data_IF_896166899951
#
_entry.id   IF_896166899951
#
_cell.length_a   1.000
_cell.length_b   1.000
_cell.length_c   1.000
_cell.angle_alpha   90.00
_cell.angle_beta   90.00
_cell.angle_gamma   90.00
#
_symmetry.space_group_name_H-M   'P 1'
#
loop_
_entity.id
_entity.type
_entity.pdbx_description
1 polymer ?
#
# COMPACT_ATOMS: atom_id res chain seq x y z
N UNK A 1 7.08 5.92 -2.28
CA UNK A 1 6.27 6.17 -3.24
C UNK A 1 6.10 4.46 -3.21
N UNK A 2 6.37 3.61 -4.46
CA UNK A 2 6.41 2.85 -4.48
C UNK A 2 6.85 1.43 -2.92
N UNK A 3 6.30 0.87 -2.20
CA UNK A 3 6.93 0.08 -1.04
C UNK A 3 7.30 -1.24 -1.72
N UNK A 4 6.29 -2.32 -1.26
CA UNK A 4 6.47 -3.82 -1.86
C UNK A 4 5.70 -3.88 -2.96
N UNK A 5 6.43 -5.09 -4.18
CA UNK A 5 6.22 -5.17 -5.39
C UNK A 5 6.26 -7.32 -5.03
N UNK A 6 5.09 -7.48 -6.20
CA UNK A 6 5.37 -9.24 -6.51
C UNK A 6 5.20 -9.20 -7.70
N UNK A 7 6.24 -9.78 -8.58
CA UNK A 7 6.08 -10.32 -9.77
C UNK A 7 6.06 -11.72 -9.58
N UNK A 8 5.24 -12.57 -11.08
CA UNK A 8 5.29 -14.04 -11.28
C UNK A 8 5.77 -14.11 -12.45
N UNK A 9 6.86 -14.81 -12.79
CA UNK A 9 7.22 -15.17 -14.07
C UNK A 9 6.41 -15.98 -14.85
N UNK A 10 6.68 -15.90 -15.96
CA UNK A 10 5.83 -16.85 -17.04
C UNK A 10 6.36 -18.23 -17.54
N UNK A 11 7.63 -17.85 -17.30
CA UNK A 11 8.84 -19.33 -17.18
C UNK A 11 9.37 -20.27 -16.01
N UNK A 12 8.59 -20.56 -14.85
CA UNK A 12 9.31 -21.22 -13.59
C UNK A 12 10.16 -22.11 -14.25
N UNK A 13 10.16 -22.75 -15.41
CA UNK A 13 11.76 -23.31 -15.96
C UNK A 13 13.45 -22.73 -15.75
N UNK A 14 12.72 -21.71 -16.73
CA UNK A 14 14.02 -20.33 -16.52
C UNK A 14 14.39 -19.99 -15.04
N UNK A 15 13.30 -19.34 -14.74
CA UNK A 15 13.82 -18.86 -13.96
C UNK A 15 14.40 -19.75 -12.40
N UNK A 16 14.54 -21.08 -12.42
CA UNK A 16 14.92 -22.37 -11.65
C UNK A 16 16.01 -22.67 -12.32
N UNK A 17 16.32 -22.97 -13.32
CA UNK A 17 17.68 -22.72 -14.41
C UNK A 17 18.66 -21.58 -14.11
N UNK A 18 18.27 -20.57 -13.91
CA UNK A 18 18.76 -19.44 -13.38
C UNK A 18 19.20 -19.62 -11.88
N UNK A 19 18.19 -19.84 -10.79
CA UNK A 19 18.78 -20.60 -9.49
C UNK A 19 19.70 -21.27 -8.85
N UNK A 20 19.47 -22.34 -10.15
CA UNK A 20 20.53 -23.40 -10.06
C UNK A 20 22.10 -23.37 -11.04
N UNK A 21 22.27 -22.80 -12.13
CA UNK A 21 23.08 -21.80 -12.57
C UNK A 21 24.02 -21.21 -11.54
N UNK A 22 23.21 -20.49 -10.31
CA UNK A 22 23.87 -19.41 -9.78
C UNK A 22 24.00 -19.88 -8.41
N UNK A 23 23.91 -21.08 -7.90
CA UNK A 23 24.38 -22.06 -6.54
C UNK A 23 23.96 -21.11 -5.25
N UNK A 24 23.42 -20.10 -5.34
CA UNK A 24 23.15 -19.20 -4.14
C UNK A 24 21.87 -19.36 -4.00
N UNK A 25 21.16 -20.79 -3.12
CA UNK A 25 19.91 -20.69 -2.98
C UNK A 25 19.79 -21.98 -2.06
N UNK A 26 18.56 -21.07 -0.92
CA UNK A 26 18.06 -22.63 0.02
C UNK A 26 17.15 -23.33 -0.58
N UNK A 27 17.07 -24.38 0.21
CA UNK A 27 16.15 -25.52 -0.70
C UNK A 27 15.00 -25.64 1.14
N UNK A 28 13.86 -25.79 0.80
CA UNK A 28 12.92 -26.55 2.09
C UNK A 28 12.71 -28.61 1.43
N UNK A 29 12.81 -28.61 2.15
CA UNK A 29 12.06 -30.02 2.46
C UNK A 29 11.03 -29.94 2.82
N UNK A 30 9.66 -30.43 2.16
CA UNK A 30 8.44 -30.76 2.55
C UNK A 30 8.11 -32.01 2.39
N UNK A 31 7.42 -32.89 2.89
CA UNK A 31 6.85 -34.60 3.17
C UNK A 31 5.59 -33.93 2.60
N UNK A 32 5.09 -34.04 1.38
CA UNK A 32 3.60 -33.97 1.12
C UNK A 32 3.16 -35.51 1.01
N UNK A 33 2.01 -35.98 1.31
CA UNK A 33 1.16 -37.25 1.66
C UNK A 33 1.16 -38.24 0.32
N UNK A 34 1.81 -37.30 -0.80
CA UNK A 34 2.04 -37.67 -2.65
C UNK A 34 3.16 -37.33 -2.79
N UNK A 35 4.05 -38.35 -3.24
CA UNK A 35 5.68 -38.83 -3.83
C UNK A 35 6.37 -37.36 -4.53
N UNK A 36 5.53 -36.77 -5.23
CA UNK A 36 5.86 -35.74 -5.63
C UNK A 36 6.78 -34.20 -5.60
N UNK A 37 6.70 -33.90 -4.94
CA UNK A 37 7.02 -32.69 -4.37
C UNK A 37 8.26 -32.31 -3.22
N UNK A 38 9.18 -33.56 -3.64
CA UNK A 38 10.43 -33.50 -2.41
C UNK A 38 10.98 -32.10 -2.10
N UNK A 39 11.27 -30.66 -3.14
CA UNK A 39 12.60 -30.29 -3.31
C UNK A 39 11.99 -28.93 -3.69
N UNK A 40 11.00 -28.69 -3.11
CA UNK A 40 10.78 -26.88 -3.27
C UNK A 40 9.70 -26.64 -1.75
N UNK A 41 9.86 -25.00 -1.50
CA UNK A 41 10.16 -24.09 -2.75
C UNK A 41 11.89 -24.19 -2.69
N UNK A 42 12.82 -23.57 -3.94
CA UNK A 42 14.23 -23.20 -3.97
C UNK A 42 13.79 -21.47 -3.87
N UNK A 43 15.09 -20.96 -2.73
CA UNK A 43 14.90 -19.53 -2.48
C UNK A 43 15.95 -18.74 -2.51
N UNK A 44 16.32 -17.80 -2.84
CA UNK A 44 17.07 -16.62 -3.40
C UNK A 44 16.94 -15.62 -2.37
N UNK A 45 17.64 -15.51 -2.05
CA UNK A 45 17.44 -13.69 -0.88
C UNK A 45 18.61 -13.16 -1.11
N UNK A 46 17.80 -11.69 -1.94
CA UNK A 46 19.35 -10.49 -1.63
C UNK A 46 18.42 -9.23 -0.80
N UNK A 47 19.26 -8.87 -0.25
CA UNK A 47 18.35 -8.13 1.06
C UNK A 47 17.44 -8.50 1.45
N UNK A 48 16.66 -7.86 1.46
CA UNK A 48 14.91 -8.35 1.81
C UNK A 48 14.27 -8.61 -0.02
N UNK A 49 15.12 -8.28 -0.94
CA UNK A 49 13.61 -9.10 -1.97
C UNK A 49 13.99 -10.77 -1.80
N UNK A 50 13.30 -11.28 -1.94
CA UNK A 50 12.94 -13.15 -1.90
C UNK A 50 12.62 -13.48 -3.38
N UNK A 51 13.78 -14.12 -4.14
CA UNK A 51 12.95 -15.24 -5.47
C UNK A 51 12.83 -16.16 -5.07
N UNK A 52 11.64 -16.50 -4.88
CA UNK A 52 10.60 -17.79 -4.74
C UNK A 52 10.43 -19.04 -6.09
N UNK A 53 11.08 -20.15 -5.99
CA UNK A 53 10.77 -21.18 -7.04
C UNK A 53 9.97 -22.11 -6.49
N UNK A 54 8.41 -22.53 -6.95
CA UNK A 54 7.93 -23.60 -6.84
C UNK A 54 7.95 -24.49 -8.15
N UNK A 55 7.69 -25.84 -7.60
CA UNK A 55 7.39 -26.35 -8.74
C UNK A 55 6.03 -26.32 -9.95
N UNK A 56 5.54 -25.29 -9.92
CA UNK A 56 4.92 -24.81 -10.88
C UNK A 56 4.96 -23.44 -11.29
N UNK A 57 5.48 -22.70 -10.00
CA UNK A 57 5.19 -21.13 -10.44
C UNK A 57 6.67 -20.33 -9.53
N UNK A 58 6.83 -19.53 -10.54
CA UNK A 58 7.97 -18.42 -9.38
C UNK A 58 7.92 -17.27 -9.64
N UNK A 59 8.06 -16.46 -8.27
CA UNK A 59 7.71 -15.14 -8.08
C UNK A 59 8.88 -14.44 -7.36
N UNK A 60 9.00 -13.14 -7.16
CA UNK A 60 9.99 -12.47 -6.67
C UNK A 60 9.23 -10.87 -6.31
N UNK A 61 9.82 -10.39 -5.58
CA UNK A 61 9.16 -9.48 -4.61
C UNK A 61 9.61 -9.24 -3.18
N UNK A 62 8.56 -8.43 -2.21
CA UNK A 62 8.62 -7.52 -0.94
C UNK A 62 9.08 -6.11 -1.11
N UNK A 63 9.71 -5.14 -0.39
CA UNK A 63 9.84 -3.86 -0.31
C UNK A 63 11.05 -3.09 -0.98
N UNK A 64 10.36 -2.54 -2.56
CA UNK A 64 11.93 -2.21 -2.84
C UNK A 64 12.53 -1.04 -2.15
N UNK A 65 11.52 0.20 -1.54
CA UNK A 65 11.60 1.18 -0.49
C UNK A 65 12.96 0.13 0.50
N UNK A 66 12.33 -0.83 1.40
CA UNK A 66 13.53 -1.17 2.36
C UNK A 66 14.88 -2.03 1.64
N UNK A 67 14.67 -2.29 0.48
CA UNK A 67 15.60 -2.82 -0.35
C UNK A 67 17.16 -1.46 -1.17
N UNK A 68 15.87 0.04 -1.50
CA UNK A 68 16.81 0.62 -1.71
C UNK A 68 17.55 1.20 -0.16
N UNK A 69 17.15 1.43 0.24
CA UNK A 69 17.81 1.86 1.96
C UNK A 69 18.78 0.82 2.58
N UNK A 70 18.20 -0.52 1.87
CA UNK A 70 19.87 -1.42 2.30
C UNK A 70 21.19 -1.43 1.40
N UNK A 71 20.98 -0.90 0.56
CA UNK A 71 21.61 -0.30 -0.26
C UNK A 71 22.51 0.98 -0.35
N UNK A 72 21.85 1.81 0.30
CA UNK A 72 21.96 2.87 0.34
C UNK A 72 22.72 3.25 2.05
N UNK A 73 22.17 2.51 2.64
CA UNK A 73 22.41 3.32 4.25
C UNK A 73 23.11 1.44 4.86
N UNK A 74 22.95 0.16 4.36
CA UNK A 74 23.74 -0.66 4.87
C UNK A 74 22.52 -1.19 5.98
N UNK A 75 23.55 -1.58 7.04
CA UNK A 75 22.45 -1.74 8.85
C UNK A 75 21.70 -1.06 9.03
N UNK A 76 21.40 0.42 9.03
CA UNK A 76 20.61 1.13 9.65
C UNK A 76 19.78 1.73 8.21
N UNK A 77 19.71 0.64 6.93
CA UNK A 77 18.43 0.85 6.18
C UNK A 77 17.48 -0.17 5.87
N UNK A 78 17.28 -1.24 7.26
CA UNK A 78 16.51 -2.37 7.49
C UNK A 78 14.90 -1.10 7.97
N UNK A 79 14.36 -0.23 7.22
CA UNK A 79 13.43 0.51 7.26
C UNK A 79 13.23 0.92 6.19
N UNK A 80 11.84 1.96 6.50
CA UNK A 80 10.84 2.11 4.99
C UNK A 80 10.07 3.70 5.59
N UNK A 81 10.26 4.12 6.74
CA UNK A 81 9.68 5.47 7.13
C UNK A 81 10.27 6.85 6.64
N UNK A 82 11.58 6.60 6.02
CA UNK A 82 11.97 7.78 5.17
C UNK A 82 11.30 8.21 3.96
N UNK A 83 11.90 9.25 3.34
CA UNK A 83 11.30 9.66 1.82
C UNK A 83 11.77 8.40 1.16
N UNK A 84 11.10 8.57 -0.19
CA UNK A 84 11.35 7.70 -1.63
C UNK A 84 11.01 8.12 -2.40
N UNK A 85 11.46 8.74 -3.36
CA UNK A 85 11.54 9.56 -4.35
C UNK A 85 10.81 8.24 -5.43
N UNK A 86 10.82 9.14 -6.39
CA UNK A 86 10.77 8.66 -8.17
C UNK A 86 12.46 8.03 -8.93
N UNK A 87 13.22 9.35 -8.30
CA UNK A 87 14.32 8.75 -8.56
C UNK A 87 15.09 8.01 -7.82
N UNK A 88 14.88 7.54 -6.70
CA UNK A 88 14.87 6.29 -5.69
C UNK A 88 14.53 5.00 -6.56
N UNK A 89 13.28 5.24 -7.34
CA UNK A 89 12.51 3.79 -7.06
C UNK A 89 13.20 3.41 -8.78
N UNK A 90 13.66 4.63 -9.71
CA UNK A 90 14.65 3.92 -10.79
C UNK A 90 15.87 3.59 -10.52
N UNK A 91 16.80 4.29 -9.34
CA UNK A 91 18.09 3.40 -9.12
C UNK A 91 17.82 2.07 -8.24
N UNK A 92 16.74 2.06 -7.95
CA UNK A 92 16.12 0.57 -6.84
C UNK A 92 16.10 -0.15 -7.80
N UNK A 93 15.32 -0.13 -9.25
CA UNK A 93 15.32 -0.83 -10.09
C UNK A 93 16.26 -1.19 -11.06
N UNK A 94 16.98 -0.69 -11.51
CA UNK A 94 18.59 -0.58 -11.74
C UNK A 94 19.70 -1.43 -10.75
N UNK A 95 19.46 -1.07 -10.12
CA UNK A 95 20.14 -2.29 -9.04
C UNK A 95 19.50 -3.31 -8.97
N UNK A 96 18.39 -3.69 -8.71
CA UNK A 96 17.73 -4.65 -8.67
C UNK A 96 17.42 -5.39 -10.00
N UNK A 97 17.85 -4.99 -11.02
CA UNK A 97 18.37 -5.63 -12.11
C UNK A 97 19.85 -6.29 -12.43
N UNK A 98 20.44 -5.55 -11.65
CA UNK A 98 22.01 -5.68 -11.50
C UNK A 98 22.21 -6.59 -10.90
N UNK A 99 21.56 -6.89 -9.31
CA UNK A 99 21.57 -8.31 -8.93
C UNK A 99 21.26 -9.89 -9.33
N UNK A 100 20.10 -9.31 -9.89
CA UNK A 100 19.44 -10.52 -10.89
C UNK A 100 19.77 -10.67 -11.85
N UNK A 101 20.79 -10.19 -12.18
CA UNK A 101 21.35 -10.74 -13.71
C UNK A 101 21.17 -12.05 -14.16
N UNK A 102 21.08 -12.03 -15.50
CA UNK A 102 20.96 -13.36 -15.93
C UNK A 102 19.49 -13.74 -15.90
N UNK A 103 18.70 -13.44 -15.01
CA UNK A 103 17.16 -13.28 -15.38
C UNK A 103 16.52 -12.00 -15.57
N UNK A 104 15.98 -12.41 -16.94
CA UNK A 104 14.68 -11.46 -17.63
C UNK A 104 13.67 -10.63 -16.41
N UNK A 105 13.72 -10.16 -15.17
CA UNK A 105 12.65 -9.33 -14.46
C UNK A 105 11.66 -8.50 -15.39
N UNK A 106 11.57 -8.46 -16.71
CA UNK A 106 10.92 -8.19 -17.22
C UNK A 106 9.66 -9.07 -17.59
N UNK A 107 9.96 -10.30 -18.03
CA UNK A 107 9.61 -11.49 -18.50
C UNK A 107 8.56 -12.27 -17.26
N UNK A 108 8.19 -11.44 -16.33
CA UNK A 108 7.33 -11.29 -15.42
C UNK A 108 6.50 -10.64 -15.36
N UNK A 109 5.09 -10.69 -14.67
CA UNK A 109 4.23 -9.45 -14.72
C UNK A 109 3.59 -9.12 -13.14
N UNK A 110 3.45 -8.28 -12.55
CA UNK A 110 2.92 -7.52 -11.48
C UNK A 110 1.41 -8.28 -10.81
N UNK A 111 1.50 -9.10 -9.58
CA UNK A 111 0.77 -9.80 -8.71
C UNK A 111 0.04 -8.50 -8.16
N UNK A 112 1.18 -7.85 -7.65
CA UNK A 112 0.70 -7.11 -6.08
C UNK A 112 1.55 -5.67 -6.54
N UNK A 113 1.37 -4.14 -6.31
CA UNK A 113 2.41 -3.59 -6.14
C UNK A 113 1.57 -2.13 -4.94
N UNK A 114 2.36 -1.88 -4.49
CA UNK A 114 1.91 -1.65 -2.97
C UNK A 114 2.46 0.03 -3.02
N UNK A 115 1.29 1.15 -3.18
CA UNK A 115 1.66 2.31 -3.35
C UNK A 115 1.03 3.66 -2.36
N UNK A 116 2.02 4.61 -1.95
CA UNK A 116 2.12 4.92 -0.36
C UNK A 116 2.57 6.29 -0.01
N UNK A 117 2.33 6.74 1.22
CA UNK A 117 3.07 7.82 1.59
C UNK A 117 3.59 8.29 2.77
N UNK A 118 4.94 7.91 3.52
CA UNK A 118 4.68 8.66 4.66
C UNK A 118 4.40 10.17 5.17
N UNK A 119 3.72 10.40 5.86
CA UNK A 119 2.98 11.53 6.21
C UNK A 119 3.20 12.03 7.40
N UNK A 120 3.34 13.31 7.66
CA UNK A 120 4.05 14.07 8.64
C UNK A 120 2.42 14.27 9.71
N UNK A 121 2.28 14.22 10.77
CA UNK A 121 0.93 14.72 10.99
C UNK A 121 0.89 15.62 12.30
N UNK A 122 -0.04 16.35 12.45
CA UNK A 122 0.00 17.01 13.53
C UNK A 122 -0.80 16.81 14.88
N UNK A 123 -1.06 15.45 14.99
CA UNK A 123 -1.56 14.50 16.23
C UNK A 123 -0.75 13.37 15.86
N UNK A 124 -0.87 12.69 16.93
CA UNK A 124 -0.54 10.83 16.95
C UNK A 124 -0.97 10.32 16.22
N UNK A 125 -0.42 9.37 15.03
CA UNK A 125 -0.90 8.04 14.05
C UNK A 125 -2.21 7.88 14.79
N UNK A 126 -1.90 7.41 16.03
CA UNK A 126 -3.08 6.40 16.60
C UNK A 126 -4.09 7.09 16.61
N UNK A 127 -4.37 8.11 17.04
CA UNK A 127 -5.65 9.26 17.09
C UNK A 127 -6.04 9.25 16.05
N UNK A 128 -5.75 9.34 14.71
CA UNK A 128 -6.76 9.39 13.49
C UNK A 128 -6.75 7.83 13.34
N UNK A 129 -6.18 7.06 13.35
CA UNK A 129 -6.25 5.60 13.14
C UNK A 129 -7.69 5.22 13.79
N UNK A 130 -7.40 5.49 15.48
CA UNK A 130 -8.90 5.02 16.34
C UNK A 130 -10.37 6.33 15.57
N UNK A 131 -9.63 7.46 15.83
CA UNK A 131 -11.68 8.67 15.68
C UNK A 131 -11.75 8.40 14.48
N UNK A 132 -10.49 8.79 13.24
CA UNK A 132 -11.05 9.46 11.87
C UNK A 132 -11.09 8.26 11.02
N UNK A 133 -10.35 7.74 10.89
CA UNK A 133 -10.42 6.38 9.55
C UNK A 133 -11.32 5.31 9.67
N UNK A 134 -12.63 5.75 9.78
CA UNK A 134 -13.39 4.80 10.13
C UNK A 134 -14.37 3.88 9.02
N UNK A 135 -14.52 3.85 7.51
CA UNK A 135 -15.26 2.92 7.07
C UNK A 135 -14.23 3.20 5.90
N UNK A 136 -14.06 2.55 4.55
CA UNK A 136 -14.07 2.76 3.48
C UNK A 136 -14.76 1.80 2.69
N UNK A 137 -15.41 2.45 1.77
CA UNK A 137 -16.67 2.42 0.72
C UNK A 137 -17.85 1.80 1.88
N UNK A 138 -18.14 2.45 3.15
CA UNK A 138 -19.16 1.84 4.25
C UNK A 138 -18.78 0.92 4.66
N UNK A 139 -17.68 -0.42 4.24
CA UNK A 139 -17.29 -1.10 4.97
C UNK A 139 -16.18 -1.12 6.29
N UNK A 140 -16.31 -1.83 7.69
CA UNK A 140 -15.57 -1.86 8.38
C UNK A 140 -13.79 -1.94 8.05
N UNK A 141 -13.03 -1.98 8.42
CA UNK A 141 -11.27 -2.18 7.95
C UNK A 141 -11.68 -3.95 8.64
N UNK A 142 -11.07 -4.67 7.32
CA UNK A 142 -11.10 -5.96 7.47
C UNK A 142 -9.54 -6.67 8.94
N UNK A 143 -8.87 -5.70 8.92
CA UNK A 143 -7.66 -5.79 10.11
C UNK A 143 -7.82 -4.42 10.77
N UNK A 144 -8.01 -4.45 12.12
CA UNK A 144 -7.78 -3.74 12.82
C UNK A 144 -6.92 -4.07 14.52
N UNK A 145 -5.81 -3.83 13.72
CA UNK A 145 -4.77 -4.52 14.79
C UNK A 145 -4.44 -3.62 15.93
N UNK A 146 -4.54 -3.22 16.81
CA UNK A 146 -4.00 -2.49 17.83
C UNK A 146 -2.98 -3.43 18.75
N UNK A 147 -1.57 -3.50 18.41
CA UNK A 147 -0.09 -4.11 19.53
C UNK A 147 0.47 -2.61 19.83
N UNK A 148 1.32 -2.93 20.72
CA UNK A 148 2.12 -2.03 21.58
C UNK A 148 3.55 -2.02 20.45
N UNK A 149 3.57 -3.07 19.22
CA UNK A 149 4.50 -2.96 18.17
C UNK A 149 4.43 -2.30 17.04
N UNK A 150 2.14 -2.35 16.57
CA UNK A 150 2.36 -1.96 15.58
C UNK A 150 0.67 -1.37 15.69
N UNK A 151 0.16 -0.42 15.34
CA UNK A 151 -1.18 0.08 14.82
C UNK A 151 -1.28 0.17 13.72
N UNK A 152 -2.10 -0.64 13.30
CA UNK A 152 -2.69 -0.15 11.69
C UNK A 152 -4.16 -0.87 11.58
N UNK A 153 -4.99 0.08 10.39
CA UNK A 153 -6.27 -0.52 10.04
C UNK A 153 -5.81 -1.05 8.22
N UNK A 154 -6.36 -2.36 8.24
CA UNK A 154 -6.25 -2.74 6.62
C UNK A 154 -7.98 -2.24 6.08
N UNK A 155 -8.26 -2.01 5.09
CA UNK A 155 -9.27 -2.10 4.07
C UNK A 155 -9.33 -2.71 2.92
N UNK A 156 -10.35 -4.05 2.68
CA UNK A 156 -10.05 -4.80 1.61
C UNK A 156 -11.08 -4.60 1.31
N UNK A 157 -10.89 -4.31 -0.87
CA UNK A 157 -12.01 -3.89 -1.87
C UNK A 157 -11.73 -4.78 -2.87
N UNK A 158 -12.70 -5.73 -3.27
CA UNK A 158 -12.14 -6.33 -4.72
C UNK A 158 -10.41 -6.60 -5.24
N UNK A 159 -10.33 -6.13 -6.32
CA UNK A 159 -8.70 -5.72 -6.38
C UNK A 159 -7.85 -5.31 -5.43
N UNK A 160 -7.72 -4.48 -4.85
CA UNK A 160 -7.52 -3.32 -3.87
C UNK A 160 -7.92 -3.76 -2.41
N UNK A 161 -6.53 -2.64 -1.71
CA UNK A 161 -6.52 -3.02 -0.07
C UNK A 161 -5.81 -1.64 -0.06
N UNK A 162 -6.23 -1.24 1.40
CA UNK A 162 -6.11 0.40 1.80
C UNK A 162 -5.74 -0.04 3.22
N UNK A 163 -3.96 0.17 3.52
CA UNK A 163 -3.65 -0.16 4.62
C UNK A 163 -3.48 1.52 5.45
N UNK A 164 -3.69 1.52 6.48
CA UNK A 164 -3.25 2.97 7.44
C UNK A 164 -2.55 2.66 8.25
N UNK A 165 -1.33 2.88 8.94
CA UNK A 165 -0.34 2.42 10.05
C UNK A 165 -0.24 3.84 11.02
N UNK A 166 0.33 3.47 12.17
CA UNK A 166 1.20 4.25 12.75
C UNK A 166 2.58 3.70 12.52
N UNK A 167 3.82 4.65 11.96
CA UNK A 167 5.07 4.58 11.48
C UNK A 167 5.61 5.10 12.93
N UNK A 168 5.28 6.18 13.45
CA UNK A 168 5.53 6.28 14.76
C UNK A 168 5.98 5.23 15.90
N UNK A 169 4.80 4.72 16.08
CA UNK A 169 4.77 3.29 16.70
C UNK A 169 5.77 2.29 16.48
N UNK A 170 5.41 2.10 15.36
CA UNK A 170 6.14 0.61 14.75
C UNK A 170 7.75 0.90 14.87
N UNK A 171 8.57 2.41 14.54
CA UNK A 171 10.00 2.87 14.85
C UNK A 171 10.31 3.30 15.90
N UNK A 172 9.40 3.73 16.86
CA UNK A 172 10.16 4.57 17.88
C UNK A 172 10.17 5.56 17.35
N UNK A 173 9.80 6.55 16.82
CA UNK A 173 10.00 7.55 16.17
C UNK A 173 9.76 9.09 17.13
N UNK A 174 10.35 9.88 17.02
CA UNK A 174 10.23 10.97 17.64
C UNK A 174 9.08 11.86 17.12
N UNK A 175 8.69 11.51 15.67
CA UNK A 175 7.94 12.38 14.63
C UNK A 175 6.72 11.71 14.59
N UNK A 176 5.69 12.38 14.33
CA UNK A 176 4.50 12.07 13.70
C UNK A 176 3.95 10.89 12.91
N UNK A 177 4.70 9.99 12.29
CA UNK A 177 4.22 9.76 10.64
C UNK A 177 3.28 8.24 11.09
N UNK A 178 2.42 8.83 10.19
CA UNK A 178 1.19 7.67 9.82
C UNK A 178 1.97 7.35 7.78
N UNK A 179 1.96 6.49 7.57
CA UNK A 179 1.75 6.07 5.83
C UNK A 179 0.12 5.77 5.62
N UNK A 180 0.00 6.17 4.75
CA UNK A 180 -1.22 5.95 3.34
C UNK A 180 -1.22 5.24 2.32
N UNK A 181 -1.39 3.98 2.61
CA UNK A 181 -1.00 2.94 1.44
C UNK A 181 -2.46 2.30 1.02
N UNK A 182 -2.21 2.01 -0.73
CA UNK A 182 -3.10 1.57 -1.53
C UNK A 182 -2.12 0.26 -2.06
N UNK A 183 -2.62 -1.00 -1.91
CA UNK A 183 -2.75 -1.92 -2.86
C UNK A 183 -3.21 -2.46 -3.76
N UNK A 184 -2.51 -2.28 -5.10
CA UNK A 184 -2.85 -2.82 -6.20
C UNK A 184 -3.16 -4.31 -6.40
N UNK A 185 -3.69 -5.15 -6.69
CA UNK A 185 -3.81 -6.61 -7.43
C UNK A 185 -3.35 -6.28 -8.62
N UNK A 186 -3.45 -7.67 -9.52
CA UNK A 186 -2.85 -7.30 -11.23
C UNK A 186 -3.97 -7.07 -11.71
N UNK A 187 -5.30 -7.29 -11.22
CA UNK A 187 -6.36 -6.79 -12.45
C UNK A 187 -6.86 -5.47 -12.33
N UNK A 188 -6.37 -4.64 -11.28
CA UNK A 188 -6.49 -2.86 -11.11
C UNK A 188 -5.13 -2.73 -11.86
N UNK A 189 -4.05 -3.20 -11.45
CA UNK A 189 -2.92 -3.16 -12.37
C UNK A 189 -3.22 -2.79 -14.05
N UNK A 190 -3.55 -3.60 -14.58
CA UNK A 190 -3.67 -4.12 -16.05
C UNK A 190 -4.93 -3.42 -16.42
N UNK A 191 -6.03 -2.91 -16.06
CA UNK A 191 -6.43 -1.56 -16.25
C UNK A 191 -5.50 -0.29 -16.35
N UNK A 192 -4.82 -0.69 -15.59
CA UNK A 192 -3.91 0.82 -15.81
C UNK A 192 -2.66 0.97 -17.01
N UNK A 193 -2.79 -0.75 -17.66
CA UNK A 193 -1.51 -0.74 -18.74
C UNK A 193 -0.23 -0.94 -17.57
N UNK A 194 -0.28 -1.26 -16.55
CA UNK A 194 1.06 -1.28 -15.76
C UNK A 194 1.07 -3.02 -15.75
N UNK A 195 2.15 -3.64 -16.17
CA UNK A 195 2.26 -4.90 -16.57
C UNK A 195 3.56 -5.55 -15.40
N UNK A 196 4.70 -4.75 -15.90
CA UNK A 196 6.15 -5.04 -15.77
C UNK A 196 6.77 -4.17 -14.63
N UNK A 197 7.99 -4.70 -14.32
CA UNK A 197 8.70 -3.72 -13.45
C UNK A 197 8.96 -2.49 -14.20
N UNK A 198 9.50 -2.46 -15.63
CA UNK A 198 10.03 -1.57 -16.36
C UNK A 198 8.83 -0.52 -16.41
N UNK A 199 7.38 -1.07 -16.68
CA UNK A 199 6.52 0.19 -16.80
C UNK A 199 6.21 1.42 -15.55
N UNK A 200 6.73 1.01 -14.51
CA UNK A 200 7.16 1.92 -13.22
C UNK A 200 8.17 3.07 -13.57
N UNK A 201 9.05 2.47 -14.68
CA UNK A 201 10.05 3.53 -14.99
C UNK A 201 9.24 4.59 -15.80
N UNK A 202 7.74 4.85 -16.35
CA UNK A 202 7.56 5.57 -16.83
C UNK A 202 6.58 6.72 -16.28
N UNK A 203 7.01 7.47 -16.38
CA UNK A 203 6.00 9.08 -15.84
C UNK A 203 4.76 9.23 -15.65
N UNK A 204 4.09 8.55 -16.73
CA UNK A 204 2.80 8.62 -16.77
C UNK A 204 1.99 7.68 -16.10
N UNK A 205 2.90 6.59 -16.18
CA UNK A 205 2.28 5.23 -15.27
C UNK A 205 1.95 5.60 -13.68
N UNK A 206 3.06 6.27 -13.13
CA UNK A 206 3.46 6.64 -11.85
C UNK A 206 2.04 7.85 -11.44
N UNK A 207 1.67 8.67 -12.75
CA UNK A 207 0.65 9.09 -12.79
C UNK A 207 -0.25 8.98 -12.57
N UNK A 208 -0.57 7.46 -13.35
CA UNK A 208 -1.61 7.01 -13.00
C UNK A 208 -2.10 6.15 -12.30
N UNK A 209 -1.28 5.78 -11.16
CA UNK A 209 -1.19 5.16 -9.91
C UNK A 209 -1.74 6.52 -9.15
N UNK A 210 -1.26 7.48 -9.20
CA UNK A 210 -1.20 8.70 -8.73
C UNK A 210 -3.16 9.02 -8.48
N UNK A 211 -3.49 9.03 -9.71
CA UNK A 211 -4.69 9.33 -10.00
C UNK A 211 -5.43 8.47 -9.44
N UNK A 212 -5.31 6.78 -9.64
CA UNK A 212 -6.09 6.05 -8.98
C UNK A 212 -5.90 5.80 -7.48
N UNK A 213 -4.74 6.55 -7.23
CA UNK A 213 -4.96 6.61 -5.87
C UNK A 213 -5.74 7.33 -4.59
N UNK A 214 -5.72 9.00 -5.66
CA UNK A 214 -6.35 9.78 -5.46
C UNK A 214 -8.60 9.68 -5.13
N UNK A 215 -8.60 8.64 -6.55
CA UNK A 215 -9.82 8.43 -7.27
C UNK A 215 -10.41 7.56 -5.93
N UNK A 216 -9.84 6.92 -5.56
CA UNK A 216 -9.60 5.48 -4.68
C UNK A 216 -9.63 6.10 -2.93
N UNK A 217 -9.03 6.58 -2.75
CA UNK A 217 -8.94 7.75 -1.41
C UNK A 217 -10.30 8.23 -1.35
N UNK A 218 -11.49 8.88 -2.27
CA UNK A 218 -12.78 9.55 -2.04
C UNK A 218 -13.59 8.38 -1.57
N UNK A 219 -13.21 7.28 -1.60
CA UNK A 219 -14.12 6.11 -0.53
C UNK A 219 -13.88 5.93 0.72
N UNK A 220 -12.78 6.55 1.34
CA UNK A 220 -12.86 6.53 2.71
C UNK A 220 -13.94 7.56 3.11
N UNK A 221 -14.51 7.05 4.37
CA UNK A 221 -15.69 7.88 5.34
C UNK A 221 -14.28 8.52 6.51
N UNK A 222 -13.50 9.74 6.50
CA UNK A 222 -13.10 10.19 6.98
C UNK A 222 -13.40 11.68 8.12
N UNK A 223 -13.69 11.33 8.86
CA UNK A 223 -14.59 12.28 9.75
C UNK A 223 -14.23 13.08 10.72
N UNK A 224 -14.49 13.84 11.58
CA UNK A 224 -13.90 14.27 12.82
C UNK A 224 -14.79 14.33 14.17
N UNK A 225 -14.28 14.68 15.33
CA UNK A 225 -15.28 14.05 16.32
C UNK A 225 -16.18 14.73 16.41
N UNK A 226 -17.31 14.29 16.79
CA UNK A 226 -18.52 14.72 16.92
C UNK A 226 -19.01 14.93 18.85
N UNK A 227 -18.29 14.22 19.20
CA UNK A 227 -18.22 14.44 20.95
C UNK A 227 -18.46 15.53 21.79
N UNK A 228 -17.17 16.28 21.15
CA UNK A 228 -17.20 17.53 21.69
C UNK A 228 -17.65 19.04 21.39
N UNK A 229 -18.59 18.35 20.12
CA UNK A 229 -19.27 19.81 19.37
C UNK A 229 -20.52 19.97 20.04
N UNK A 230 -21.05 21.01 20.76
CA UNK A 230 -22.03 21.79 21.40
C UNK A 230 -23.22 22.28 20.53
N UNK A 231 -23.13 22.65 19.15
CA UNK A 231 -23.61 22.93 18.30
C UNK A 231 -24.29 21.64 17.45
N UNK A 232 -23.75 20.84 17.65
CA UNK A 232 -24.79 19.23 17.45
C UNK A 232 -25.47 19.09 17.82
N UNK A 233 -27.24 18.53 17.55
CA UNK A 233 -28.23 17.86 18.37
C UNK A 233 -27.87 16.51 18.82
N UNK A 234 -28.39 15.93 19.86
CA UNK A 234 -28.16 14.68 20.26
C UNK A 234 -28.89 13.89 18.79
N UNK A 235 -29.66 14.14 18.37
CA UNK A 235 -30.22 13.38 16.98
C UNK A 235 -29.54 13.58 15.93
N UNK A 236 -28.83 14.64 15.48
CA UNK A 236 -27.88 14.27 14.61
C UNK A 236 -26.68 13.66 15.07
N UNK A 237 -26.31 13.50 16.49
CA UNK A 237 -24.94 12.67 16.38
C UNK A 237 -25.74 11.32 16.85
N UNK A 238 -26.90 10.93 17.00
CA UNK A 238 -27.03 9.50 17.18
C UNK A 238 -27.60 9.11 15.28
N UNK A 239 -28.26 9.63 14.59
CA UNK A 239 -28.27 9.54 12.87
C UNK A 239 -26.86 9.56 12.20
N UNK A 240 -25.99 10.24 12.64
CA UNK A 240 -24.89 10.37 12.11
C UNK A 240 -24.12 8.95 12.56
N UNK A 241 -24.27 8.92 13.79
CA UNK A 241 -23.17 7.59 14.70
C UNK A 241 -23.97 6.20 14.09
N UNK A 242 -25.10 6.21 13.69
CA UNK A 242 -25.63 5.04 13.00
C UNK A 242 -25.03 4.77 11.66
N UNK A 243 -25.11 5.69 10.63
CA UNK A 243 -24.06 5.74 9.24
C UNK A 243 -22.78 5.95 9.50
N UNK A 244 -22.02 5.73 10.58
CA UNK A 244 -20.74 5.50 10.46
C UNK A 244 -20.38 4.04 10.78
N UNK A 245 -21.44 3.71 11.50
CA UNK A 245 -21.51 2.09 11.62
C UNK A 245 -21.08 0.89 10.75
N UNK A 246 -20.66 0.15 10.45
CA UNK A 246 -20.51 -0.99 9.40
C UNK A 246 -21.65 -1.70 9.54
N UNK A 247 -22.70 -1.98 10.57
CA UNK A 247 -23.69 -2.85 10.50
C UNK A 247 -24.86 -1.73 10.20
N UNK A 248 -25.21 -0.65 10.15
CA UNK A 248 -26.08 0.08 9.64
C UNK A 248 -26.05 0.05 7.58
N UNK A 249 -24.84 -0.10 7.01
CA UNK A 249 -24.63 -0.25 5.95
C UNK A 249 -24.80 -1.94 5.19
N UNK A 250 -24.62 -2.72 6.14
CA UNK A 250 -24.98 -4.50 6.13
C UNK A 250 -26.11 -4.73 5.83
N UNK A 251 -27.36 -4.05 6.80
CA UNK A 251 -28.63 -4.11 7.15
C UNK A 251 -29.40 -3.00 6.04
N UNK A 252 -28.34 -2.45 4.59
CA UNK A 252 -28.93 -1.61 4.12
C UNK A 252 -28.50 -1.87 2.57
N UNK A 253 -28.00 -3.18 2.54
CA UNK A 253 -27.63 -3.93 1.68
C UNK A 253 -28.71 -4.23 0.71
N UNK A 254 -29.06 -4.12 -0.95
CA UNK A 254 -30.25 -4.66 -1.33
C UNK A 254 -31.62 -4.13 -1.65
N UNK A 255 -31.74 -2.73 -0.51
CA UNK A 255 -32.60 -1.56 -0.23
C UNK A 255 -32.95 -0.50 -0.98
N UNK A 256 -34.01 -0.38 -1.88
CA UNK A 256 -34.05 0.71 -2.55
C UNK A 256 -33.18 2.36 -2.29
N UNK A 257 -33.19 2.35 -0.75
CA UNK A 257 -32.94 3.61 -0.24
C UNK A 257 -31.20 4.15 -0.20
N UNK A 258 -30.77 2.66 -0.59
CA UNK A 258 -29.36 2.96 -0.27
C UNK A 258 -28.42 4.06 -0.85
N UNK A 259 -28.48 4.92 -1.84
CA UNK A 259 -27.98 5.71 -2.69
C UNK A 259 -28.12 6.93 -1.71
N UNK A 260 -29.70 7.54 -1.51
CA UNK A 260 -30.13 7.94 -0.68
C UNK A 260 -29.39 8.24 0.57
N UNK A 261 -29.33 7.31 1.34
CA UNK A 261 -28.86 7.09 3.04
C UNK A 261 -27.20 7.23 2.20
N UNK A 262 -26.04 7.05 1.46
CA UNK A 262 -25.13 7.21 1.18
C UNK A 262 -24.98 8.54 1.21
N UNK A 263 -25.38 9.27 -0.16
CA UNK A 263 -26.10 11.07 -0.33
C UNK A 263 -25.45 11.37 1.08
N UNK A 264 -27.20 11.39 2.01
CA UNK A 264 -27.46 11.88 3.13
C UNK A 264 -25.96 12.18 4.16
N UNK A 265 -25.02 11.01 3.82
CA UNK A 265 -24.19 10.89 4.80
C UNK A 265 -23.14 11.85 4.92
N UNK A 266 -22.46 12.03 3.15
CA UNK A 266 -21.71 12.92 2.71
C UNK A 266 -22.05 14.74 3.25
N UNK A 267 -23.56 14.69 2.86
CA UNK A 267 -24.34 15.80 3.15
C UNK A 267 -24.20 16.55 4.65
N UNK A 268 -24.23 15.57 5.42
CA UNK A 268 -24.28 15.78 6.76
C UNK A 268 -22.99 15.72 7.43
N UNK A 269 -22.12 15.35 6.95
CA UNK A 269 -20.81 15.45 7.11
C UNK A 269 -20.14 16.86 6.69
N UNK A 270 -20.60 17.36 5.50
CA UNK A 270 -19.73 18.55 4.56
C UNK A 270 -21.15 19.68 5.39
N UNK A 271 -22.54 19.61 5.47
CA UNK A 271 -22.81 20.66 6.27
C UNK A 271 -22.59 21.04 7.45
N UNK A 272 -21.67 20.18 8.56
CA UNK A 272 -21.36 20.75 10.01
C UNK A 272 -19.92 20.42 9.67
N UNK A 273 -19.43 20.95 8.96
CA UNK A 273 -18.12 20.88 8.49
C UNK A 273 -17.07 19.62 9.56
N UNK A 274 -17.74 18.43 9.47
CA UNK A 274 -17.15 17.34 9.69
C UNK A 274 -16.04 16.74 8.75
N UNK A 275 -15.51 16.91 7.93
CA UNK A 275 -14.47 16.67 6.98
C UNK A 275 -13.52 17.20 6.91
N UNK A 276 -12.64 18.13 8.13
CA UNK A 276 -11.75 18.94 8.20
C UNK A 276 -10.33 18.22 8.33
N UNK A 277 -10.64 16.72 8.46
CA UNK A 277 -9.17 15.73 8.58
C UNK A 277 -9.25 15.16 7.75
N UNK A 278 -10.18 14.89 6.49
CA UNK A 278 -10.30 14.23 5.20
C UNK A 278 -9.43 15.34 4.41
N UNK A 279 -9.46 16.56 4.75
CA UNK A 279 -9.04 17.54 3.72
C UNK A 279 -7.74 17.67 3.99
N UNK A 280 -7.43 17.66 5.25
CA UNK A 280 -6.15 18.03 5.83
C UNK A 280 -5.12 16.73 5.31
N UNK A 281 -5.44 15.41 4.70
CA UNK A 281 -4.87 14.05 4.78
C UNK A 281 -4.74 14.29 3.14
N UNK A 282 -5.86 14.73 2.71
CA UNK A 282 -5.99 15.16 0.92
C UNK A 282 -5.12 16.31 0.36
N UNK A 283 -4.60 17.03 1.54
CA UNK A 283 -3.32 18.25 0.88
C UNK A 283 -1.98 17.76 1.13
N UNK A 284 -2.19 16.70 2.30
CA UNK A 284 -1.14 15.81 2.75
C UNK A 284 -0.42 15.20 1.69
N UNK A 285 -1.40 14.32 0.66
CA UNK A 285 -0.76 13.34 0.00
C UNK A 285 -0.65 14.39 -1.05
N UNK A 286 -1.23 15.04 -1.34
CA UNK A 286 -0.39 15.98 -2.29
C UNK A 286 0.70 16.86 -2.50
N UNK A 287 0.77 17.32 -1.00
CA UNK A 287 2.18 17.84 -1.46
C UNK A 287 3.44 16.56 -1.48
N UNK A 288 2.89 15.56 -0.14
CA UNK A 288 4.01 14.78 -0.37
C UNK A 288 4.50 14.06 -1.40
N UNK A 289 3.64 14.00 -2.59
CA UNK A 289 3.22 13.81 -3.72
C UNK A 289 4.46 14.34 -4.65
N UNK A 290 3.26 15.57 -4.77
CA UNK A 290 4.54 16.76 -5.08
C UNK A 290 5.72 16.41 -5.27
N UNK A 291 6.02 16.29 -3.75
CA UNK A 291 7.91 16.65 -3.51
C UNK A 291 8.42 15.11 -3.87
N UNK A 292 8.23 14.11 -3.63
CA UNK A 292 8.42 12.81 -3.93
C UNK A 292 8.40 12.55 -5.51
N UNK A 293 8.28 13.21 -6.47
CA UNK A 293 7.82 13.47 -7.39
C UNK A 293 7.97 13.72 -8.56
N UNK A 294 7.94 15.57 -8.43
CA UNK A 294 8.24 16.45 -9.49
C UNK A 294 9.58 17.06 -8.55
N UNK A 295 10.29 17.03 -7.10
CA UNK A 295 11.24 17.59 -6.82
C UNK A 295 12.62 16.62 -6.30
N UNK A 296 12.60 15.59 -7.21
CA UNK A 296 13.46 14.99 -6.85
C UNK A 296 14.72 15.09 -8.25
N UNK A 297 15.93 14.49 -7.46
CA UNK A 297 17.27 15.50 -8.34
C UNK A 297 17.88 14.79 -9.44
N UNK A 298 17.34 13.92 -9.93
CA UNK A 298 17.06 13.07 -11.49
C UNK A 298 16.46 13.72 -12.75
N UNK A 299 15.21 14.70 -12.26
CA UNK A 299 14.45 15.93 -12.79
C UNK A 299 15.03 17.09 -13.04
N UNK A 300 15.69 17.38 -12.29
CA UNK A 300 17.14 18.77 -12.76
C UNK A 300 17.96 18.68 -13.65
N UNK A 301 18.36 17.85 -14.06
CA UNK A 301 19.01 17.52 -15.17
C UNK A 301 18.36 17.43 -16.85
N UNK A 302 17.48 17.50 -16.91
CA UNK A 302 16.86 17.58 -18.09
C UNK A 302 15.63 18.41 -18.38
N UNK A 303 15.80 19.76 -18.05
CA UNK A 303 15.68 21.22 -18.33
C UNK A 303 16.38 21.88 -19.10
#
# INVERSE_FOLDING_TARGET
MIDNFKIRFDSHELTEKYLKATGNYTQSFWVGKNDDEKNYPLKKKINNIELRVSAKQSFLGNSLHKYYNIHEFKESGEHNYNDFSYCDVLLALEKLNQDFRGLDLNGGYLQCLEFGFNLLVNKEPKFYLDNNFLLFEHKAPTINKGTNAMNYKKFEHNNLAWKVYDKKTQYGLKRNIIRVEIVFGARELKKLGIFTLNDLKKRENILLLYSRYIDSFRGFTITDSRFCRKDLSPEFICDLGNRLEPSYWKNKRGKNNLNRDKTKLMQMINEKNLNTTEIYFKKLIHAKFTELFYYSDCLSQVA
#
